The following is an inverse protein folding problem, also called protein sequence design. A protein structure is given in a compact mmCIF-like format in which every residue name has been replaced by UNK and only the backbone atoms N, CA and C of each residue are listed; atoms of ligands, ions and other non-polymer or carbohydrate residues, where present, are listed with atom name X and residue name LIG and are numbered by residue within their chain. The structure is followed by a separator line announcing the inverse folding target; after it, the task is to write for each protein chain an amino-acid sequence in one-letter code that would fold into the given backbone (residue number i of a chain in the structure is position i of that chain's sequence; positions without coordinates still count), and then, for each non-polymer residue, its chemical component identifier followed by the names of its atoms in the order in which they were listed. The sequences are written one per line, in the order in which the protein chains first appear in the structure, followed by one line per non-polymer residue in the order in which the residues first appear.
data_IF_277480563308
#
_entry.id   IF_277480563308
#
_cell.length_a   1.000
_cell.length_b   1.000
_cell.length_c   1.000
_cell.angle_alpha   90.00
_cell.angle_beta   90.00
_cell.angle_gamma   90.00
#
_symmetry.space_group_name_H-M   'P 1'
#
loop_
_entity.id
_entity.type
_entity.pdbx_description
1 polymer ?
#
# COMPACT_ATOMS: atom_id res chain seq x y z
N UNK A 1 10.17 0.63 -8.73
CA UNK A 1 9.46 1.70 -8.55
C UNK A 1 10.11 2.61 -7.46
N UNK A 2 10.23 3.52 -7.69
CA UNK A 2 10.76 5.20 -7.03
C UNK A 2 10.14 5.35 -5.76
N UNK A 3 11.24 5.56 -4.96
CA UNK A 3 10.85 6.04 -3.26
C UNK A 3 8.99 6.88 -3.72
N UNK A 4 9.38 7.76 -3.74
CA UNK A 4 7.74 8.69 -3.57
C UNK A 4 6.62 7.99 -4.36
N UNK A 5 6.85 7.34 -5.60
CA UNK A 5 5.82 6.53 -5.78
C UNK A 5 5.64 5.14 -5.02
N UNK A 6 6.60 4.93 -4.24
CA UNK A 6 6.04 3.81 -3.35
C UNK A 6 5.10 4.11 -2.04
N UNK A 7 5.91 5.55 -1.83
CA UNK A 7 5.00 6.11 -0.52
C UNK A 7 3.38 6.83 -0.86
N UNK A 8 3.61 7.53 -1.98
CA UNK A 8 1.91 7.57 -3.04
C UNK A 8 1.50 6.68 -2.65
N UNK A 9 1.88 5.57 -3.45
CA UNK A 9 0.87 4.65 -3.50
C UNK A 9 0.31 3.65 -2.22
N UNK A 10 1.38 3.49 -1.27
CA UNK A 10 1.48 2.69 -0.03
C UNK A 10 0.65 3.59 1.15
N UNK A 11 0.56 5.20 0.79
CA UNK A 11 -0.17 6.31 1.14
C UNK A 11 -1.66 5.90 0.94
N UNK A 12 -1.83 6.30 -0.45
CA UNK A 12 -3.36 5.91 -1.11
C UNK A 12 -3.66 4.54 -0.40
N UNK A 13 -3.26 3.36 -0.80
CA UNK A 13 -3.77 2.29 -0.51
C UNK A 13 -4.59 2.23 1.01
N UNK A 14 -3.75 2.53 2.16
CA UNK A 14 -3.77 2.99 3.26
C UNK A 14 -5.28 3.74 4.19
N UNK A 15 -5.76 5.10 3.04
CA UNK A 15 -6.35 6.05 3.05
C UNK A 15 -7.77 5.30 2.33
N UNK A 16 -7.28 4.45 1.27
CA UNK A 16 -8.45 3.37 0.61
C UNK A 16 -9.10 2.24 2.36
N UNK A 17 -8.21 1.56 2.60
CA UNK A 17 -7.91 0.62 3.46
C UNK A 17 -9.35 1.29 4.77
N UNK A 18 -8.64 2.32 4.88
CA UNK A 18 -9.32 2.69 6.58
C UNK A 18 -10.55 3.11 5.82
N UNK A 19 -10.56 3.90 4.67
CA UNK A 19 -12.31 4.49 4.36
C UNK A 19 -12.90 2.99 4.04
N UNK A 20 -12.20 1.99 3.71
CA UNK A 20 -13.57 0.50 3.32
C UNK A 20 -13.59 -0.05 4.98
N UNK A 21 -12.57 -0.22 5.89
CA UNK A 21 -13.19 -0.27 6.97
C UNK A 21 -14.08 0.69 7.56
N UNK A 22 -14.51 1.90 7.50
CA UNK A 22 -15.24 2.75 8.32
C UNK A 22 -16.61 2.56 7.52
N UNK A 23 -16.87 2.31 6.18
CA UNK A 23 -17.79 2.12 5.54
C UNK A 23 -18.35 0.41 5.87
N UNK A 24 -17.71 -0.45 6.26
CA UNK A 24 -17.61 -1.42 6.91
C UNK A 24 -18.31 -1.42 8.36
N UNK A 25 -17.67 -0.49 9.21
CA UNK A 25 -18.62 -0.60 10.48
C UNK A 25 -19.99 -0.39 9.80
N UNK A 26 -20.24 0.45 9.22
CA UNK A 26 -21.80 1.68 9.02
C UNK A 26 -23.00 0.31 8.21
N UNK A 27 -22.53 -0.39 7.09
CA UNK A 27 -23.27 -0.52 6.04
C UNK A 27 -23.05 -2.43 6.68
N UNK A 28 -22.35 -2.72 6.36
CA UNK A 28 -22.32 -4.36 6.37
C UNK A 28 -20.94 -5.10 6.28
N UNK A 29 -20.77 -6.27 7.60
CA UNK A 29 -19.41 -6.71 7.91
C UNK A 29 -18.79 -7.19 6.90
N UNK A 30 -19.31 -7.97 5.54
CA UNK A 30 -18.82 -8.26 4.30
C UNK A 30 -17.98 -7.41 3.88
N UNK A 31 -17.62 -6.19 3.70
CA UNK A 31 -16.33 -5.42 3.48
C UNK A 31 -15.61 -5.39 3.94
N UNK A 32 -15.60 -5.99 5.63
CA UNK A 32 -14.18 -6.37 6.40
C UNK A 32 -13.03 -7.35 5.07
N UNK A 33 -13.84 -8.30 4.05
CA UNK A 33 -13.23 -8.80 3.76
C UNK A 33 -12.62 -8.81 2.59
N UNK A 34 -12.80 -7.47 1.68
CA UNK A 34 -11.97 -6.59 1.38
C UNK A 34 -10.85 -5.72 1.71
N UNK A 35 -11.35 -4.78 3.00
CA UNK A 35 -10.78 -4.20 3.54
C UNK A 35 -9.51 -4.44 4.56
N UNK A 36 -9.11 -5.80 5.07
CA UNK A 36 -8.43 -6.50 5.33
C UNK A 36 -7.23 -6.67 4.20
N UNK A 37 -7.39 -7.14 3.23
CA UNK A 37 -6.71 -7.27 2.27
C UNK A 37 -5.91 -6.33 1.29
N UNK A 38 -6.52 -4.87 1.26
CA UNK A 38 -6.54 -3.73 1.06
C UNK A 38 -5.50 -3.46 1.93
N UNK A 39 -5.37 -3.35 2.80
CA UNK A 39 -4.25 -2.86 4.48
C UNK A 39 -3.12 -3.29 4.83
N UNK A 40 -3.26 -5.20 3.67
CA UNK A 40 -1.88 -5.50 3.80
C UNK A 40 -1.10 -5.42 2.83
N UNK A 41 -2.09 -5.53 1.35
CA UNK A 41 -1.38 -4.99 0.35
C UNK A 41 -0.86 -3.33 0.64
N UNK A 42 -1.46 -2.49 1.26
CA UNK A 42 -0.66 -1.38 1.68
C UNK A 42 0.38 -1.19 2.06
N UNK A 43 0.38 -1.90 3.26
CA UNK A 43 1.23 -1.88 4.13
C UNK A 43 2.51 -2.54 3.68
N UNK A 44 2.77 -3.67 2.93
CA UNK A 44 3.39 -4.37 1.97
C UNK A 44 3.99 -3.61 1.25
N UNK A 45 3.14 -2.98 0.32
CA UNK A 45 3.87 -1.77 -0.82
C UNK A 45 4.45 -1.03 0.07
N UNK A 46 4.34 -0.26 1.10
CA UNK A 46 4.72 0.70 1.63
C UNK A 46 6.17 0.62 2.43
N UNK A 47 6.10 -1.12 2.93
CA UNK A 47 7.51 -1.36 3.35
C UNK A 47 8.37 -2.19 2.50
N UNK A 48 7.87 -2.37 1.19
CA UNK A 48 8.77 -2.91 0.20
C UNK A 48 9.84 -2.05 0.04
N UNK A 49 10.78 -1.66 0.42
CA UNK A 49 12.03 -1.38 0.70
C UNK A 49 13.07 -1.88 -0.48
N UNK A 50 13.27 -3.17 -0.78
CA UNK A 50 13.94 -3.55 -1.34
C UNK A 50 13.91 -3.49 -3.11
N UNK A 51 12.92 -3.32 -3.87
CA UNK A 51 12.54 -2.78 -4.82
C UNK A 51 13.04 -1.37 -5.40
N UNK A 52 12.86 -0.69 -4.44
CA UNK A 52 13.89 0.78 -4.52
C UNK A 52 15.39 0.77 -4.16
N UNK A 53 15.82 -0.13 -3.47
CA UNK A 53 17.19 -0.34 -3.47
C UNK A 53 17.80 -1.16 -4.59
N UNK A 54 17.16 -2.40 -5.30
CA UNK A 54 17.59 -2.92 -6.80
C UNK A 54 17.68 -1.47 -7.37
N UNK A 55 16.52 -0.85 -7.74
CA UNK A 55 16.51 0.05 -8.68
C UNK A 55 17.85 1.41 -8.89
N UNK A 56 17.93 1.64 -7.12
CA UNK A 56 19.28 2.72 -7.31
C UNK A 56 20.37 1.75 -7.63
N UNK A 57 20.75 0.85 -6.97
CA UNK A 57 21.68 0.08 -8.07
C UNK A 57 22.11 -0.09 -8.91
N UNK A 58 21.08 -0.02 -10.22
CA UNK A 58 20.75 -0.14 -11.37
C UNK A 58 21.13 1.37 -11.99
N UNK A 59 20.40 1.83 -11.40
CA UNK A 59 21.01 3.45 -11.62
C UNK A 59 22.08 3.81 -11.81
N UNK A 60 22.79 3.41 -10.60
CA UNK A 60 24.24 3.93 -10.10
C UNK A 60 25.16 3.45 -11.17
N UNK A 61 25.30 2.43 -12.06
CA UNK A 61 26.52 1.83 -12.65
C UNK A 61 26.42 2.34 -13.94
N UNK A 62 25.47 3.45 -14.35
CA UNK A 62 25.21 4.09 -15.64
C UNK A 62 25.96 5.19 -15.38
#
# INVERSE_FOLDING_TARGET
MNTVSRIVTGVIGIIIGVVLTGVGIIKTPGVFIYAVPVILLALFILFNKKEDEIEEIKYRKD
#
